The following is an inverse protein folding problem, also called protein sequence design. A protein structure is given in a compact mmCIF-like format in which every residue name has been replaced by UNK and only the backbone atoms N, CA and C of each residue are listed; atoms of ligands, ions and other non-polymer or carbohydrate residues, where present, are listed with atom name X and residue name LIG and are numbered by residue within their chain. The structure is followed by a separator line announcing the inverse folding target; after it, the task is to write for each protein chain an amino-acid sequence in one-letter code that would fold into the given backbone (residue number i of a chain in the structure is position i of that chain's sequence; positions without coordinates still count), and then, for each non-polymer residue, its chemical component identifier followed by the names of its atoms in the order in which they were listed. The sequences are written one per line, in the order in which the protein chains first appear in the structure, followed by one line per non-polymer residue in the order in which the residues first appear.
data_IF_056316573086
#
_entry.id   IF_056316573086
#
_cell.length_a   1.000
_cell.length_b   1.000
_cell.length_c   1.000
_cell.angle_alpha   90.00
_cell.angle_beta   90.00
_cell.angle_gamma   90.00
#
_symmetry.space_group_name_H-M   'P 1'
#
loop_
_entity.id
_entity.type
_entity.pdbx_description
1 polymer ?
#
# COMPACT_ATOMS: atom_id res chain seq x y z
N UNK A 1 -9.45 -18.90 -22.63
CA UNK A 1 -8.46 -19.72 -22.25
C UNK A 1 -7.44 -19.59 -23.60
N UNK A 2 -7.35 -19.48 -24.43
CA UNK A 2 -6.47 -19.49 -25.42
C UNK A 2 -5.32 -18.55 -25.69
N UNK A 3 -6.31 -17.28 -25.15
CA UNK A 3 -5.72 -15.80 -24.88
C UNK A 3 -4.68 -15.88 -23.71
N UNK A 4 -5.08 -16.48 -22.84
CA UNK A 4 -4.15 -16.65 -21.40
C UNK A 4 -3.14 -17.75 -22.02
N UNK A 5 -3.62 -19.06 -22.33
CA UNK A 5 -2.40 -20.06 -23.20
C UNK A 5 -1.17 -19.04 -23.74
N UNK A 6 -1.69 -18.38 -24.62
CA UNK A 6 -0.61 -17.47 -25.47
C UNK A 6 0.49 -16.49 -24.17
N UNK A 7 -0.49 -16.05 -23.44
CA UNK A 7 0.32 -15.06 -22.73
C UNK A 7 1.28 -15.90 -21.93
N UNK A 8 0.79 -17.19 -21.37
CA UNK A 8 1.87 -17.73 -20.21
C UNK A 8 2.59 -18.58 -21.33
N UNK A 9 2.59 -19.02 -22.54
CA UNK A 9 3.53 -19.47 -23.90
C UNK A 9 4.74 -18.16 -23.95
N UNK A 10 3.86 -16.75 -23.88
CA UNK A 10 4.92 -15.68 -24.84
C UNK A 10 5.94 -14.89 -23.55
N UNK A 11 5.75 -15.12 -22.29
CA UNK A 11 6.24 -14.94 -21.02
C UNK A 11 8.29 -15.24 -20.72
N UNK A 12 8.26 -16.50 -21.25
CA UNK A 12 9.57 -16.93 -21.67
C UNK A 12 10.09 -16.59 -22.45
N UNK A 13 9.57 -16.02 -23.10
CA UNK A 13 10.06 -15.19 -24.90
C UNK A 13 10.43 -13.83 -24.34
N UNK A 14 10.46 -13.54 -23.75
CA UNK A 14 10.08 -11.94 -23.32
C UNK A 14 11.91 -11.44 -23.03
N UNK A 15 12.61 -12.05 -22.63
CA UNK A 15 13.93 -11.80 -22.05
C UNK A 15 14.95 -13.15 -22.77
N UNK A 16 15.88 -12.91 -23.18
CA UNK A 16 16.97 -13.88 -23.76
C UNK A 16 18.14 -13.55 -22.61
N UNK A 17 18.64 -14.56 -22.14
CA UNK A 17 20.01 -14.31 -21.34
C UNK A 17 21.12 -14.16 -22.46
N UNK A 18 21.77 -13.01 -21.94
CA UNK A 18 23.33 -12.77 -22.40
C UNK A 18 24.35 -14.24 -22.19
N UNK A 19 25.07 -14.85 -23.02
CA UNK A 19 25.72 -15.62 -22.98
C UNK A 19 27.01 -15.57 -21.80
N UNK A 20 27.78 -14.65 -21.94
CA UNK A 20 28.73 -13.80 -21.28
C UNK A 20 28.17 -13.58 -20.20
N UNK A 21 27.27 -12.63 -19.81
CA UNK A 21 27.14 -11.61 -18.57
C UNK A 21 25.97 -12.43 -17.67
N UNK A 22 25.53 -13.42 -18.12
CA UNK A 22 23.67 -13.75 -17.52
C UNK A 22 22.43 -12.87 -17.36
N UNK A 23 23.17 -11.75 -17.52
CA UNK A 23 21.68 -10.65 -17.64
C UNK A 23 20.69 -10.94 -18.92
N UNK A 24 19.24 -10.52 -17.98
CA UNK A 24 18.39 -10.31 -19.21
C UNK A 24 18.44 -9.55 -20.08
N UNK A 25 18.97 -9.92 -21.50
CA UNK A 25 18.38 -8.83 -22.77
C UNK A 25 16.83 -8.85 -23.11
N UNK A 26 16.22 -7.42 -22.62
CA UNK A 26 15.13 -7.52 -23.18
C UNK A 26 14.35 -7.59 -24.91
N UNK A 27 13.23 -7.89 -25.58
CA UNK A 27 13.03 -8.32 -26.59
C UNK A 27 11.75 -7.17 -26.80
N UNK A 28 11.96 -5.90 -27.07
CA UNK A 28 11.05 -4.94 -26.67
C UNK A 28 9.52 -5.50 -27.28
N UNK A 29 9.80 -5.51 -29.18
CA UNK A 29 8.73 -5.93 -29.51
C UNK A 29 7.88 -7.22 -29.18
N UNK A 30 8.04 -7.80 -28.72
CA UNK A 30 7.20 -9.24 -28.05
C UNK A 30 6.74 -8.21 -26.51
N UNK A 31 7.81 -7.71 -25.72
CA UNK A 31 7.00 -6.78 -24.73
C UNK A 31 6.03 -6.37 -25.03
N UNK A 32 6.18 -5.46 -26.05
CA UNK A 32 5.09 -4.73 -26.56
C UNK A 32 3.54 -5.39 -26.70
N UNK A 33 3.29 -6.69 -27.71
CA UNK A 33 2.80 -7.47 -27.91
C UNK A 33 2.34 -8.46 -26.40
N UNK A 34 3.14 -8.23 -26.04
CA UNK A 34 2.42 -9.17 -24.65
C UNK A 34 1.35 -8.11 -24.26
N UNK A 35 2.35 -6.69 -23.78
CA UNK A 35 1.42 -5.55 -23.26
C UNK A 35 0.04 -5.71 -24.19
N UNK A 36 -0.24 -5.73 -25.14
CA UNK A 36 -0.78 -5.35 -25.70
C UNK A 36 -2.07 -6.69 -25.79
N UNK A 37 -1.79 -7.96 -25.55
CA UNK A 37 -2.74 -9.07 -25.01
C UNK A 37 -3.06 -8.76 -23.68
N UNK A 38 -2.04 -8.26 -22.79
CA UNK A 38 -2.66 -7.99 -21.77
C UNK A 38 -3.52 -7.11 -21.37
N UNK A 39 -3.60 -6.46 -22.13
CA UNK A 39 -4.82 -5.07 -22.42
C UNK A 39 -5.95 -5.70 -23.05
N UNK A 40 -6.17 -6.58 -23.98
CA UNK A 40 -7.18 -6.95 -24.48
C UNK A 40 -7.70 -8.03 -23.45
N UNK A 41 -6.83 -8.71 -22.93
CA UNK A 41 -7.69 -9.75 -21.77
C UNK A 41 -8.07 -8.95 -20.37
N UNK A 42 -7.52 -7.72 -20.02
CA UNK A 42 -8.06 -6.76 -19.36
C UNK A 42 -9.60 -6.11 -19.36
N UNK A 43 -9.46 -5.58 -20.88
CA UNK A 43 -11.12 -5.24 -21.41
C UNK A 43 -12.50 -6.41 -21.14
N UNK A 44 -11.92 -7.68 -21.66
CA UNK A 44 -12.75 -8.71 -21.49
C UNK A 44 -13.00 -9.28 -20.31
N UNK A 45 -12.27 -8.92 -19.76
CA UNK A 45 -12.19 -9.37 -18.31
C UNK A 45 -13.25 -8.44 -17.47
N UNK A 46 -12.93 -6.95 -17.60
CA UNK A 46 -13.64 -6.09 -17.16
C UNK A 46 -15.11 -6.31 -17.25
N UNK A 47 -15.21 -6.31 -18.98
CA UNK A 47 -16.70 -6.40 -19.61
C UNK A 47 -17.31 -7.59 -18.90
N UNK A 48 -16.45 -8.93 -19.01
CA UNK A 48 -17.32 -10.35 -18.10
C UNK A 48 -17.93 -9.66 -16.50
N UNK A 49 -16.87 -9.40 -15.90
CA UNK A 49 -17.45 -8.88 -14.61
C UNK A 49 -18.72 -7.96 -14.50
N UNK A 50 -18.52 -6.93 -15.31
CA UNK A 50 -19.56 -6.04 -15.40
C UNK A 50 -21.01 -6.40 -16.00
N UNK A 51 -20.63 -7.89 -16.37
CA UNK A 51 -22.40 -8.37 -17.23
C UNK A 51 -22.56 -9.10 -16.19
N UNK A 52 -21.79 -10.18 -15.44
CA UNK A 52 -22.00 -11.05 -14.46
C UNK A 52 -22.79 -10.41 -13.08
N UNK A 53 -22.63 -9.08 -12.76
CA UNK A 53 -22.14 -8.36 -11.49
C UNK A 53 -23.97 -8.08 -12.23
N UNK A 54 -23.90 -6.66 -13.52
CA UNK A 54 -25.70 -6.48 -13.99
C UNK A 54 -26.27 -7.92 -13.90
N UNK A 55 -26.16 -8.88 -14.06
CA UNK A 55 -27.00 -10.12 -14.08
C UNK A 55 -27.41 -10.59 -12.13
N UNK A 56 -26.27 -10.76 -11.89
CA UNK A 56 -26.62 -10.96 -10.23
C UNK A 56 -27.46 -10.01 -9.61
N UNK A 57 -27.21 -8.41 -10.18
CA UNK A 57 -28.48 -7.26 -9.25
C UNK A 57 -29.81 -7.55 -9.78
N UNK A 58 -29.62 -8.28 -10.90
CA UNK A 58 -31.14 -8.33 -11.52
C UNK A 58 -32.08 -9.51 -11.21
N UNK A 59 -31.07 -10.19 -10.93
CA UNK A 59 -31.31 -11.32 -10.05
C UNK A 59 -32.21 -11.54 -8.86
N UNK A 60 -31.12 -11.19 -7.88
CA UNK A 60 -31.38 -11.09 -6.38
C UNK A 60 -32.38 -9.73 -6.42
N UNK A 61 -32.20 -8.80 -6.99
CA UNK A 61 -33.43 -7.74 -6.51
C UNK A 61 -32.61 -6.83 -5.97
N UNK A 62 -33.20 -5.66 -5.98
CA UNK A 62 -33.24 -4.18 -5.29
C UNK A 62 -32.28 -4.22 -3.56
N UNK A 63 -33.11 -5.05 -2.87
CA UNK A 63 -33.08 -5.07 -1.56
C UNK A 63 -31.17 -6.04 -1.52
N UNK A 64 -30.54 -6.73 -2.26
CA UNK A 64 -28.72 -6.63 -2.40
C UNK A 64 -28.19 -5.88 -3.27
N UNK A 65 -28.46 -4.48 -4.15
CA UNK A 65 -28.09 -3.88 -4.90
C UNK A 65 -26.89 -3.49 -4.30
N UNK A 66 -26.58 -2.76 -3.15
CA UNK A 66 -25.29 -2.13 -2.19
C UNK A 66 -24.25 -3.24 -2.21
N UNK A 67 -24.77 -4.40 -1.63
CA UNK A 67 -24.28 -5.91 -1.15
C UNK A 67 -23.45 -6.56 -2.73
N UNK A 68 -23.86 -6.47 -4.24
CA UNK A 68 -23.83 -6.74 -5.17
C UNK A 68 -22.74 -5.67 -5.60
N UNK A 69 -22.91 -4.29 -5.74
CA UNK A 69 -22.20 -3.52 -5.88
C UNK A 69 -20.77 -2.90 -4.90
N UNK A 70 -20.65 -3.26 -3.90
CA UNK A 70 -19.63 -3.72 -2.89
C UNK A 70 -18.83 -4.94 -3.18
N UNK A 71 -19.46 -6.30 -3.60
CA UNK A 71 -18.77 -7.42 -4.18
C UNK A 71 -17.77 -7.09 -5.65
N UNK A 72 -18.53 -6.29 -6.49
CA UNK A 72 -18.30 -5.53 -7.38
C UNK A 72 -16.84 -4.90 -7.49
N UNK A 73 -17.04 -4.28 -6.36
CA UNK A 73 -15.69 -3.20 -6.34
C UNK A 73 -14.17 -4.37 -5.35
N UNK A 74 -14.97 -5.07 -4.59
CA UNK A 74 -14.08 -6.08 -4.12
C UNK A 74 -12.99 -6.52 -5.26
N UNK A 75 -14.06 -6.96 -5.96
CA UNK A 75 -13.13 -7.20 -7.21
C UNK A 75 -12.62 -6.71 -7.83
N UNK A 76 -12.71 -5.63 -8.47
CA UNK A 76 -11.77 -4.52 -8.72
C UNK A 76 -10.84 -3.89 -7.99
N UNK A 77 -11.50 -3.90 -7.19
CA UNK A 77 -9.95 -3.17 -6.30
C UNK A 77 -8.62 -4.86 -6.11
N UNK A 78 -9.40 -5.91 -5.94
CA UNK A 78 -8.57 -6.79 -6.01
C UNK A 78 -7.67 -7.12 -6.87
N UNK A 79 -8.23 -6.08 -8.07
CA UNK A 79 -7.57 -6.65 -9.71
C UNK A 79 -6.11 -5.84 -9.37
N UNK A 80 -6.49 -4.43 -9.13
CA UNK A 80 -5.85 -3.08 -9.01
C UNK A 80 -4.61 -3.50 -8.24
N UNK A 81 -4.67 -3.96 -6.94
CA UNK A 81 -3.77 -4.16 -5.62
C UNK A 81 -2.78 -5.22 -6.06
N UNK A 82 -3.74 -6.49 -6.60
CA UNK A 82 -2.67 -7.59 -6.83
C UNK A 82 -1.32 -7.48 -7.92
N UNK A 83 -1.57 -6.45 -8.84
CA UNK A 83 -0.48 -6.22 -9.84
C UNK A 83 0.73 -4.86 -9.41
N UNK A 84 0.80 -5.13 -8.42
CA UNK A 84 1.60 -4.09 -7.57
C UNK A 84 1.79 -2.86 -9.13
N UNK A 85 1.03 -1.59 -8.82
CA UNK A 85 1.52 -0.62 -9.14
C UNK A 85 2.87 -0.31 -9.09
N UNK A 86 3.53 -0.44 -10.16
CA UNK A 86 5.22 -0.09 -9.76
C UNK A 86 5.33 0.76 -8.72
N UNK A 87 5.08 0.90 -7.31
CA UNK A 87 5.46 2.05 -6.73
C UNK A 87 6.89 2.52 -7.16
N UNK A 88 6.78 3.28 -8.28
CA UNK A 88 8.10 4.45 -8.50
C UNK A 88 8.59 4.99 -7.39
N UNK A 89 8.39 4.51 -6.00
CA UNK A 89 8.50 5.43 -4.86
C UNK A 89 9.64 4.30 -4.89
N UNK A 90 11.29 5.44 -5.07
CA UNK A 90 12.15 4.96 -4.43
C UNK A 90 12.16 4.56 -2.74
N UNK A 91 13.00 4.49 -2.22
CA UNK A 91 12.89 3.95 -0.63
C UNK A 91 12.54 4.44 0.09
N UNK A 92 11.84 5.92 -0.23
CA UNK A 92 11.88 7.47 0.75
C UNK A 92 10.56 8.07 0.36
N UNK A 93 9.55 7.51 -0.51
CA UNK A 93 8.46 7.94 -1.05
C UNK A 93 7.11 7.00 0.01
N UNK A 94 6.70 7.64 0.42
CA UNK A 94 5.77 7.16 1.58
C UNK A 94 4.11 7.65 0.61
N UNK A 95 4.00 6.17 -0.80
CA UNK A 95 2.80 6.84 -1.33
C UNK A 95 1.48 6.09 -0.81
N UNK A 96 0.48 6.39 -0.84
CA UNK A 96 -0.78 5.74 0.02
C UNK A 96 -1.12 4.66 -1.15
N UNK A 97 -1.04 3.36 -0.54
CA UNK A 97 -1.72 2.14 -1.22
C UNK A 97 -3.11 1.98 -1.21
N UNK A 98 -3.87 1.65 -2.59
CA UNK A 98 -5.16 1.25 -2.61
C UNK A 98 -5.64 0.62 -1.59
N UNK A 99 -6.48 1.08 -0.74
CA UNK A 99 -7.29 0.55 0.41
C UNK A 99 -8.79 -0.46 -0.34
N UNK A 100 -9.34 -1.63 -0.12
CA UNK A 100 -10.18 -2.30 0.14
C UNK A 100 -11.27 -1.79 1.09
N UNK A 101 -11.76 -0.99 1.04
CA UNK A 101 -13.06 -0.32 1.35
C UNK A 101 -14.03 -1.39 2.17
N UNK A 102 -14.54 -2.51 0.98
CA UNK A 102 -15.73 -3.09 1.04
C UNK A 102 -14.82 -4.54 2.21
N UNK A 103 -13.35 -4.89 1.59
CA UNK A 103 -12.85 -5.70 2.70
C UNK A 103 -12.84 -5.69 4.40
N UNK A 104 -12.35 -3.44 4.89
CA UNK A 104 -12.49 -3.14 5.46
C UNK A 104 -13.83 -3.29 6.04
N UNK A 105 -14.99 -2.83 5.47
CA UNK A 105 -16.44 -2.57 6.22
C UNK A 105 -17.21 -4.25 6.62
N UNK A 106 -16.67 -5.44 6.02
CA UNK A 106 -16.88 -6.58 6.37
C UNK A 106 -16.19 -6.83 7.71
N UNK A 107 -14.84 -6.76 7.52
CA UNK A 107 -14.40 -6.83 8.73
C UNK A 107 -14.30 -5.86 10.28
N UNK A 108 -14.94 -5.14 10.61
CA UNK A 108 -14.96 -4.10 11.10
C UNK A 108 -16.01 -4.76 11.74
N UNK A 109 -16.27 -5.47 12.39
CA UNK A 109 -17.30 -5.86 13.13
C UNK A 109 -18.55 -4.63 13.65
N UNK A 110 -19.17 -4.22 12.94
CA UNK A 110 -20.67 -2.81 12.52
C UNK A 110 -21.85 -4.21 12.98
N UNK A 111 -22.51 -3.72 14.10
CA UNK A 111 -23.76 -3.84 13.99
C UNK A 111 -24.57 -4.35 12.45
N UNK A 112 -25.11 -5.76 12.10
CA UNK A 112 -26.01 -5.44 10.76
C UNK A 112 -26.59 -3.72 10.83
N UNK A 113 -27.72 -3.53 11.69
CA UNK A 113 -27.92 -1.91 11.13
C UNK A 113 -27.49 -1.28 10.86
N UNK A 114 -26.22 -0.98 11.63
CA UNK A 114 -24.78 0.09 11.05
C UNK A 114 -24.58 0.06 9.91
N UNK A 115 -23.95 -1.17 9.48
CA UNK A 115 -23.83 -1.60 8.42
C UNK A 115 -24.75 -1.34 7.07
N UNK A 116 -26.05 -1.53 7.59
CA UNK A 116 -26.67 -1.33 6.49
C UNK A 116 -26.76 0.39 6.27
N UNK A 117 -26.90 1.00 7.30
CA UNK A 117 -27.13 2.73 7.50
C UNK A 117 -25.52 3.28 6.21
N UNK A 118 -24.70 2.21 6.89
CA UNK A 118 -22.93 2.72 5.86
C UNK A 118 -23.63 2.04 4.68
N UNK A 119 -24.17 1.06 4.41
CA UNK A 119 -24.64 0.75 3.09
C UNK A 119 -24.94 1.39 2.13
N UNK A 120 -25.93 2.08 2.78
CA UNK A 120 -27.21 3.14 2.15
C UNK A 120 -26.27 4.81 1.42
N UNK A 121 -25.41 4.92 2.66
CA UNK A 121 -24.91 6.63 2.34
C UNK A 121 -23.81 6.31 1.54
N UNK A 122 -23.29 4.92 1.21
CA UNK A 122 -22.46 4.76 0.01
C UNK A 122 -22.89 4.12 -1.32
N UNK A 123 -23.69 3.94 -1.81
CA UNK A 123 -24.59 3.55 -2.54
C UNK A 123 -24.16 4.18 -3.81
N UNK A 124 -24.77 5.13 -3.84
CA UNK A 124 -24.78 5.90 -4.81
C UNK A 124 -23.06 6.79 -5.70
N UNK A 125 -21.95 6.19 -4.41
CA UNK A 125 -21.16 6.37 -4.59
C UNK A 125 -19.90 5.32 -4.83
N UNK A 126 -20.74 4.32 -5.09
CA UNK A 126 -19.98 2.69 -5.48
C UNK A 126 -19.59 2.45 -6.62
N UNK A 127 -20.59 2.66 -7.72
CA UNK A 127 -20.33 2.69 -9.41
C UNK A 127 -19.84 3.69 -9.73
N UNK A 128 -19.68 5.10 -9.47
CA UNK A 128 -18.49 5.90 -10.02
C UNK A 128 -17.19 5.58 -8.69
N UNK A 129 -17.16 5.17 -8.36
CA UNK A 129 -15.84 4.83 -8.11
C UNK A 129 -15.34 3.77 -8.67
N UNK A 130 -15.92 2.24 -8.96
CA UNK A 130 -15.93 1.25 -10.07
C UNK A 130 -15.17 1.91 -10.88
N UNK A 131 -16.22 2.71 -11.87
CA UNK A 131 -15.96 3.34 -13.02
C UNK A 131 -14.41 4.40 -12.81
N UNK A 132 -14.14 4.68 -11.80
CA UNK A 132 -13.27 5.63 -11.65
C UNK A 132 -12.22 4.77 -11.38
N UNK A 133 -11.76 4.07 -11.27
CA UNK A 133 -10.90 2.94 -10.60
C UNK A 133 -10.35 1.79 -12.20
N UNK A 134 -11.28 1.41 -12.55
CA UNK A 134 -11.51 1.10 -14.40
C UNK A 134 -10.95 1.70 -15.43
N UNK A 135 -11.09 3.72 -15.01
CA UNK A 135 -10.54 4.18 -16.11
C UNK A 135 -9.05 4.39 -15.27
N UNK A 136 -8.66 4.27 -14.10
CA UNK A 136 -7.40 4.68 -14.08
C UNK A 136 -6.50 3.55 -13.99
N UNK A 137 -7.28 2.41 -14.20
CA UNK A 137 -6.40 1.30 -14.11
C UNK A 137 -5.97 0.70 -16.25
N UNK A 138 -6.50 1.52 -16.57
CA UNK A 138 -6.84 1.68 -17.78
C UNK A 138 -5.50 2.65 -18.74
N UNK A 139 -5.75 3.68 -17.95
CA UNK A 139 -4.68 4.83 -18.07
C UNK A 139 -3.47 4.14 -17.68
N UNK A 140 -2.98 3.53 -16.32
CA UNK A 140 -2.06 3.07 -16.06
C UNK A 140 -1.44 1.84 -17.02
N UNK A 141 -2.16 1.37 -17.48
CA UNK A 141 -1.78 0.12 -18.50
C UNK A 141 -1.14 1.26 -20.10
N UNK A 142 -2.27 1.68 -20.50
CA UNK A 142 -1.56 3.03 -21.29
C UNK A 142 -0.09 3.71 -20.79
N UNK A 143 -0.15 4.13 -19.63
CA UNK A 143 1.60 4.58 -19.33
C UNK A 143 2.69 3.90 -19.27
N UNK A 144 2.36 2.12 -18.78
CA UNK A 144 3.30 1.04 -18.89
C UNK A 144 3.73 1.28 -20.15
N UNK A 145 2.51 0.96 -21.33
CA UNK A 145 3.11 0.71 -22.82
C UNK A 145 3.81 1.66 -23.08
N UNK A 146 3.50 3.07 -22.81
CA UNK A 146 4.61 4.47 -23.24
C UNK A 146 5.85 4.46 -22.81
N UNK A 147 5.78 3.96 -21.52
CA UNK A 147 7.16 3.36 -21.03
C UNK A 147 7.97 2.94 -21.77
N UNK A 148 7.46 1.16 -22.06
CA UNK A 148 7.89 0.28 -23.15
C UNK A 148 8.59 0.90 -24.30
N UNK A 149 7.07 1.59 -24.80
CA UNK A 149 7.80 1.90 -26.22
C UNK A 149 9.43 3.10 -26.28
N UNK A 150 8.93 4.15 -25.01
CA UNK A 150 9.95 4.78 -24.92
C UNK A 150 11.20 4.41 -24.52
N UNK A 151 11.54 3.02 -23.56
CA UNK A 151 12.83 2.03 -23.62
C UNK A 151 12.88 1.37 -24.75
N UNK A 152 12.45 0.83 -25.64
CA UNK A 152 12.18 -0.06 -27.00
C UNK A 152 13.30 1.19 -27.83
N UNK A 153 12.32 2.55 -27.99
CA UNK A 153 13.53 3.49 -28.88
C UNK A 153 14.54 3.80 -28.62
N UNK A 154 14.75 4.12 -26.99
CA UNK A 154 16.21 4.17 -26.14
C UNK A 154 17.05 3.11 -26.32
N UNK A 155 16.80 2.08 -25.97
CA UNK A 155 17.26 0.54 -26.72
C UNK A 155 17.93 0.64 -28.01
N UNK A 156 17.17 0.94 -28.94
CA UNK A 156 17.55 0.83 -30.37
C UNK A 156 18.03 2.15 -30.46
N UNK A 157 18.38 2.70 -29.57
CA UNK A 157 19.68 3.91 -30.43
C UNK A 157 20.78 3.60 -29.87
N UNK A 158 21.26 2.57 -29.13
CA UNK A 158 22.09 2.31 -27.89
C UNK A 158 22.57 1.38 -28.72
N UNK A 159 24.45 1.08 -29.08
CA UNK A 159 25.00 0.32 -29.52
C UNK A 159 25.27 -1.32 -28.67
N UNK A 160 25.60 -1.95 -29.24
CA UNK A 160 25.26 -3.03 -28.47
C UNK A 160 26.46 -3.48 -27.54
N UNK A 161 27.32 -2.81 -27.74
CA UNK A 161 28.34 -2.77 -26.34
C UNK A 161 28.19 -1.93 -25.24
N UNK A 162 27.42 -0.78 -25.62
CA UNK A 162 26.68 0.38 -24.62
C UNK A 162 25.76 -1.17 -24.02
N UNK A 163 24.83 -1.86 -24.66
CA UNK A 163 24.11 -2.52 -23.86
C UNK A 163 24.41 -3.75 -23.06
N UNK A 164 25.59 -4.14 -23.74
CA UNK A 164 26.30 -5.42 -22.30
C UNK A 164 27.35 -4.76 -21.33
N UNK A 165 27.59 -3.58 -21.48
CA UNK A 165 28.07 -2.64 -20.41
C UNK A 165 27.49 -2.15 -19.72
N UNK A 166 26.04 -1.66 -20.01
CA UNK A 166 25.36 -0.82 -19.69
C UNK A 166 25.63 0.94 -19.13
N UNK A 167 26.82 0.92 -20.01
CA UNK A 167 27.47 2.50 -20.21
C UNK A 167 26.81 3.24 -21.55
N UNK A 168 25.98 4.00 -21.65
CA UNK A 168 25.27 4.44 -22.47
C UNK A 168 26.09 5.89 -22.99
N UNK A 169 26.47 6.08 -24.24
CA UNK A 169 27.14 7.26 -24.90
C UNK A 169 26.19 7.65 -25.46
N UNK A 170 24.87 8.07 -25.17
CA UNK A 170 23.75 8.70 -25.98
C UNK A 170 24.34 9.95 -27.05
N UNK A 171 23.47 10.14 -28.06
CA UNK A 171 23.42 11.59 -28.26
C UNK A 171 22.80 12.51 -27.26
N UNK A 172 23.27 13.39 -26.92
CA UNK A 172 22.76 14.59 -26.03
C UNK A 172 21.10 15.44 -25.91
N UNK A 173 21.12 15.58 -27.17
CA UNK A 173 19.61 15.86 -28.26
C UNK A 173 18.34 14.58 -27.52
N UNK A 174 19.07 13.39 -27.79
CA UNK A 174 18.18 11.84 -27.61
C UNK A 174 18.42 11.74 -26.10
N UNK A 175 19.17 12.01 -25.08
CA UNK A 175 18.77 11.61 -23.84
C UNK A 175 18.30 12.76 -23.24
N UNK A 176 18.14 14.06 -23.80
CA UNK A 176 17.23 14.49 -23.31
C UNK A 176 15.94 15.08 -23.24
N UNK A 177 15.71 14.72 -24.60
CA UNK A 177 13.89 13.89 -25.00
C UNK A 177 13.31 12.66 -24.65
N UNK A 178 14.70 11.75 -24.45
CA UNK A 178 14.06 10.41 -23.38
C UNK A 178 13.89 11.14 -21.89
N UNK A 179 14.65 11.57 -21.07
CA UNK A 179 14.47 12.09 -20.29
C UNK A 179 13.11 12.86 -19.82
N UNK A 180 12.97 13.81 -20.76
CA UNK A 180 11.77 14.84 -21.10
C UNK A 180 10.44 13.49 -20.86
N UNK A 181 10.38 12.58 -21.96
CA UNK A 181 9.40 11.87 -22.20
C UNK A 181 9.03 10.71 -20.78
N UNK A 182 9.91 10.26 -20.27
CA UNK A 182 9.90 10.06 -19.10
C UNK A 182 9.44 10.51 -18.13
N UNK A 183 9.86 11.53 -17.93
CA UNK A 183 8.78 12.89 -17.02
C UNK A 183 8.24 13.24 -16.85
N UNK A 184 7.02 13.17 -18.27
CA UNK A 184 6.26 13.48 -18.37
C UNK A 184 5.22 12.23 -18.17
N UNK A 185 5.63 10.95 -18.90
CA UNK A 185 4.82 9.87 -18.13
C UNK A 185 4.83 9.53 -16.55
N UNK A 186 5.95 9.79 -15.50
CA UNK A 186 5.80 9.86 -14.73
C UNK A 186 4.96 11.04 -14.01
N UNK A 187 5.02 12.00 -14.42
CA UNK A 187 3.69 12.89 -13.84
C UNK A 187 2.26 12.94 -14.33
N UNK A 188 1.97 12.09 -15.19
CA UNK A 188 0.82 11.87 -15.56
C UNK A 188 0.52 9.97 -14.45
N UNK A 189 1.62 9.39 -14.54
CA UNK A 189 1.12 8.49 -13.39
C UNK A 189 1.15 8.89 -12.08
N UNK A 190 1.44 9.96 -11.06
CA UNK A 190 1.36 10.37 -10.29
C UNK A 190 0.11 10.86 -9.98
N UNK A 191 -0.73 11.81 -11.10
CA UNK A 191 -2.02 12.77 -11.47
C UNK A 191 -2.80 11.12 -11.48
N UNK A 192 -2.80 10.07 -12.10
CA UNK A 192 -3.63 8.84 -11.70
C UNK A 192 -3.67 8.44 -10.81
N UNK A 193 -2.46 7.98 -9.69
CA UNK A 193 -2.88 7.67 -8.77
C UNK A 193 -3.37 8.00 -7.86
N UNK A 194 -2.91 9.84 -7.77
CA UNK A 194 -3.67 10.83 -6.85
C UNK A 194 -5.12 10.72 -7.40
N UNK A 195 -5.59 11.00 -8.34
CA UNK A 195 -6.88 10.44 -8.55
C UNK A 195 -7.83 9.40 -7.96
N UNK A 196 -6.89 8.07 -8.11
CA UNK A 196 -7.55 6.65 -7.65
C UNK A 196 -7.72 7.09 -6.37
N UNK A 197 -6.82 7.47 -5.43
CA UNK A 197 -6.48 7.67 -4.00
C UNK A 197 -7.91 8.63 -3.63
N UNK A 198 -8.11 9.77 -4.16
CA UNK A 198 -8.92 10.71 -3.78
C UNK A 198 -10.23 10.59 -3.82
N UNK A 199 -10.79 8.89 -5.12
CA UNK A 199 -11.95 8.52 -5.51
C UNK A 199 -11.97 7.86 -4.53
N UNK A 200 -11.24 6.67 -3.94
CA UNK A 200 -11.25 5.66 -2.77
C UNK A 200 -11.62 6.33 -1.07
N UNK A 201 -10.95 7.57 -1.10
CA UNK A 201 -10.97 8.33 -0.08
C UNK A 201 -12.50 9.05 0.47
N UNK A 202 -13.10 9.63 -0.88
CA UNK A 202 -14.23 9.85 -0.95
C UNK A 202 -15.12 8.91 -0.26
N UNK A 203 -15.63 8.23 -0.98
CA UNK A 203 -16.22 6.96 -0.77
C UNK A 203 -16.22 6.45 1.36
N UNK A 204 -14.45 6.25 1.30
CA UNK A 204 -14.23 6.06 2.82
C UNK A 204 -15.04 6.85 3.56
N UNK A 205 -14.64 8.54 3.67
CA UNK A 205 -15.30 9.49 4.64
C UNK A 205 -16.72 9.27 4.36
N UNK A 206 -17.36 9.03 3.70
CA UNK A 206 -19.05 9.18 3.56
C UNK A 206 -19.50 7.98 4.37
N UNK A 207 -18.38 6.81 4.21
CA UNK A 207 -18.82 5.37 5.17
C UNK A 207 -18.40 5.87 6.61
N UNK A 208 -17.63 6.38 7.07
CA UNK A 208 -17.01 6.81 8.46
C UNK A 208 -18.67 8.34 8.83
N UNK A 209 -18.47 8.70 8.13
CA UNK A 209 -20.02 9.85 8.69
C UNK A 209 -21.04 9.13 9.11
N UNK A 210 -21.45 7.77 8.59
CA UNK A 210 -22.38 7.32 9.50
C UNK A 210 -21.94 6.50 10.63
N UNK A 211 -21.06 5.96 11.07
CA UNK A 211 -20.44 5.26 12.14
C UNK A 211 -20.46 6.60 13.18
N UNK A 212 -20.40 5.32 14.45
CA UNK A 212 -20.40 6.28 15.68
C UNK A 212 -18.88 6.74 16.41
N UNK A 213 -18.76 7.95 16.84
CA UNK A 213 -17.35 8.34 16.94
C UNK A 213 -16.17 7.59 17.34
N UNK A 214 -16.49 6.72 18.19
CA UNK A 214 -15.33 5.50 18.71
C UNK A 214 -15.49 4.80 17.66
N UNK A 215 -16.60 4.34 16.77
CA UNK A 215 -16.81 2.90 15.77
C UNK A 215 -15.61 3.93 14.55
N UNK A 216 -16.20 5.21 14.12
CA UNK A 216 -15.22 5.99 13.12
C UNK A 216 -13.62 6.24 13.38
N UNK A 217 -12.95 6.34 14.89
CA UNK A 217 -11.77 6.24 14.84
C UNK A 217 -10.96 4.93 15.27
N UNK A 218 -11.23 4.25 15.12
CA UNK A 218 -11.14 2.58 15.29
C UNK A 218 -11.08 2.02 13.55
N UNK A 219 -12.01 2.01 13.02
CA UNK A 219 -12.29 2.18 11.42
C UNK A 219 -11.12 3.01 10.69
N UNK A 220 -11.11 4.23 11.17
CA UNK A 220 -10.11 5.37 10.23
C UNK A 220 -8.66 4.76 10.42
N UNK A 221 -8.37 3.75 11.89
CA UNK A 221 -6.47 3.60 12.02
C UNK A 221 -6.43 2.34 11.43
N UNK A 222 -7.63 1.42 10.88
CA UNK A 222 -7.06 0.30 10.56
C UNK A 222 -7.18 0.85 9.04
N UNK A 223 -7.93 2.15 8.58
CA UNK A 223 -7.53 2.38 6.78
C UNK A 223 -6.38 3.20 6.91
N UNK A 224 -6.20 3.86 7.79
CA UNK A 224 -4.70 4.50 7.56
C UNK A 224 -3.56 3.59 7.52
N UNK A 225 -3.74 2.80 8.55
CA UNK A 225 -2.37 1.32 8.55
C UNK A 225 -2.28 0.42 7.32
N UNK A 226 -3.54 0.71 6.77
CA UNK A 226 -3.51 0.24 5.01
C UNK A 226 -3.25 0.75 3.84
N UNK A 227 -3.71 2.05 4.25
CA UNK A 227 -3.15 2.82 3.24
C UNK A 227 -1.98 3.26 3.16
N UNK A 228 -1.40 3.49 4.47
CA UNK A 228 0.02 3.97 4.69
C UNK A 228 1.27 2.50 5.11
N UNK A 229 0.83 1.37 4.91
CA UNK A 229 1.83 0.54 5.53
C UNK A 229 3.40 0.35 5.41
N UNK A 230 4.64 1.60 4.85
CA UNK A 230 5.54 1.76 5.21
C UNK A 230 5.61 3.02 5.78
N UNK A 231 4.61 3.77 6.38
CA UNK A 231 4.61 4.42 7.50
C UNK A 231 4.36 3.95 8.91
N UNK A 232 3.90 2.13 9.12
CA UNK A 232 3.32 1.54 10.04
C UNK A 232 4.09 0.73 9.73
N UNK A 233 4.94 0.51 9.18
CA UNK A 233 5.81 -1.38 8.86
C UNK A 233 7.51 -0.87 10.25
N UNK A 234 7.37 0.14 10.84
CA UNK A 234 8.12 0.37 11.93
C UNK A 234 7.25 -0.07 12.85
N UNK A 235 7.79 -1.49 13.38
CA UNK A 235 6.69 -2.59 14.22
C UNK A 235 6.69 -1.72 15.56
N UNK A 236 5.11 -1.88 15.89
CA UNK A 236 4.82 -2.11 17.34
C UNK A 236 5.13 -3.33 18.01
N UNK A 237 6.67 -3.17 18.10
CA UNK A 237 7.63 -4.29 18.89
C UNK A 237 6.93 -4.92 20.11
N UNK A 238 6.08 -3.99 20.78
CA UNK A 238 5.41 -4.71 22.06
C UNK A 238 4.14 -5.29 21.81
N UNK A 239 3.54 -4.96 21.02
CA UNK A 239 2.52 -6.16 20.65
C UNK A 239 2.48 -7.41 20.52
N UNK A 240 3.19 -8.27 19.86
CA UNK A 240 3.51 -9.48 20.27
C UNK A 240 3.49 -10.12 21.41
N UNK A 241 4.10 -9.45 22.27
CA UNK A 241 4.44 -9.65 23.41
C UNK A 241 3.16 -9.74 24.29
N UNK A 242 2.08 -8.49 24.42
CA UNK A 242 1.31 -8.56 24.97
C UNK A 242 0.21 -9.73 24.40
N UNK A 243 -0.14 -10.07 22.82
CA UNK A 243 -0.97 -10.57 22.26
C UNK A 243 -0.23 -12.25 22.47
N UNK A 244 1.17 -12.71 23.22
CA UNK A 244 1.37 -13.58 23.60
C UNK A 244 0.75 -13.96 24.90
N UNK A 245 0.81 -13.10 25.87
CA UNK A 245 0.39 -12.97 27.24
C UNK A 245 -1.26 -13.31 27.30
N UNK A 246 -1.64 -12.57 26.34
CA UNK A 246 -2.99 -13.35 26.71
C UNK A 246 -3.63 -14.71 25.99
N UNK A 247 -2.46 -14.86 25.87
CA UNK A 247 -2.39 -16.61 25.06
C UNK A 247 -2.09 -17.52 26.08
N UNK A 248 -1.68 -16.89 27.18
CA UNK A 248 -1.04 -17.84 28.46
C UNK A 248 -2.68 -18.50 29.12
N UNK A 249 -2.29 -19.81 29.89
CA UNK A 249 -3.87 -20.20 30.67
C UNK A 249 -3.85 -19.70 31.56
N UNK A 250 -2.75 -19.42 32.36
CA UNK A 250 -2.58 -19.60 33.95
C UNK A 250 -3.19 -17.71 33.85
N UNK A 251 -2.95 -17.19 33.12
CA UNK A 251 -3.83 -15.45 33.35
C UNK A 251 -5.32 -15.33 33.48
N UNK A 252 -5.72 -14.54 34.79
CA UNK A 252 -6.84 -14.37 35.24
C UNK A 252 -7.70 -13.15 34.17
N UNK A 253 -8.75 -13.07 34.95
CA UNK A 253 -9.80 -12.38 33.45
C UNK A 253 -9.81 -11.05 34.32
N UNK A 254 -8.57 -10.61 35.66
CA UNK A 254 -8.54 -9.18 35.34
C UNK A 254 -7.40 -8.90 34.75
N UNK A 255 -6.63 -10.01 34.93
CA UNK A 255 -5.13 -9.30 33.83
C UNK A 255 -5.43 -9.48 32.34
N UNK A 256 -6.19 -10.50 32.01
CA UNK A 256 -6.69 -10.51 30.19
C UNK A 256 -7.21 -9.08 29.98
N UNK A 257 -8.47 -8.70 30.96
CA UNK A 257 -8.93 -7.31 30.82
C UNK A 257 -7.88 -6.21 30.47
N UNK A 258 -6.58 -5.83 31.59
CA UNK A 258 -5.80 -5.35 31.49
C UNK A 258 -4.94 -5.23 30.53
N UNK A 259 -4.35 -6.35 30.23
CA UNK A 259 -3.67 -6.81 28.84
C UNK A 259 -4.57 -6.69 27.19
N UNK A 260 -5.48 -6.44 27.31
CA UNK A 260 -6.38 -6.12 26.14
C UNK A 260 -6.12 -4.68 26.04
N UNK A 261 -6.86 -3.87 27.34
CA UNK A 261 -6.63 -2.70 27.54
C UNK A 261 -5.05 -2.26 26.97
N UNK A 262 -4.19 -2.44 27.74
CA UNK A 262 -2.72 -2.15 27.08
C UNK A 262 -2.52 -2.32 25.34
N UNK A 263 -2.92 -3.61 24.85
CA UNK A 263 -2.90 -3.76 23.27
C UNK A 263 -3.38 -2.70 22.85
N UNK A 264 -4.85 -2.62 23.21
CA UNK A 264 -5.43 -1.01 22.69
C UNK A 264 -4.92 0.26 22.72
N UNK A 265 -4.57 0.61 23.89
CA UNK A 265 -3.90 1.72 23.99
C UNK A 265 -2.63 1.65 23.33
N UNK A 266 -2.09 0.65 23.63
CA UNK A 266 -0.38 0.78 23.04
C UNK A 266 -0.58 1.17 21.13
N UNK A 267 -1.31 0.23 20.68
CA UNK A 267 -1.77 0.60 19.13
C UNK A 267 -2.16 1.40 18.85
N UNK A 268 -3.27 1.74 19.48
CA UNK A 268 -3.45 3.48 19.13
C UNK A 268 -2.59 4.93 19.22
N UNK A 269 -1.79 4.65 20.81
CA UNK A 269 -1.01 5.60 20.48
C UNK A 269 0.37 5.38 19.62
N UNK A 270 0.75 4.30 18.87
CA UNK A 270 1.54 3.57 17.94
C UNK A 270 1.15 4.51 16.40
N UNK A 271 -0.01 4.09 16.38
CA UNK A 271 -0.90 4.55 15.12
C UNK A 271 -0.93 6.47 15.18
N UNK A 272 -1.35 6.95 16.24
CA UNK A 272 -1.10 8.16 16.39
C UNK A 272 0.19 9.23 16.10
N UNK A 273 1.27 8.32 16.62
CA UNK A 273 2.37 8.90 15.78
C UNK A 273 2.75 8.84 14.65
N UNK A 274 2.78 7.49 13.83
CA UNK A 274 2.76 7.38 13.05
C UNK A 274 1.92 8.58 12.14
N UNK A 275 0.67 8.60 12.16
CA UNK A 275 -0.99 9.45 11.53
C UNK A 275 0.01 10.76 11.13
N UNK A 276 0.33 11.25 12.34
CA UNK A 276 0.90 12.57 11.95
C UNK A 276 1.80 12.89 10.73
N UNK A 277 2.22 11.83 10.50
CA UNK A 277 3.28 11.69 9.05
C UNK A 277 2.66 11.49 7.52
N UNK A 278 1.50 11.23 7.53
CA UNK A 278 0.78 11.44 6.80
C UNK A 278 0.45 12.65 6.08
N UNK A 279 0.06 13.84 6.25
CA UNK A 279 0.34 15.28 5.81
C UNK A 279 1.68 15.18 5.12
N UNK A 280 2.64 15.22 5.69
CA UNK A 280 4.03 15.21 5.16
C UNK A 280 4.12 14.65 4.39
N UNK A 281 4.12 12.95 4.09
CA UNK A 281 4.17 12.17 3.18
C UNK A 281 3.76 12.46 1.95
N UNK A 282 2.10 13.14 2.26
CA UNK A 282 1.37 13.77 0.65
C UNK A 282 1.85 14.72 0.12
N UNK A 283 2.59 15.74 1.09
CA UNK A 283 2.91 17.06 0.44
C UNK A 283 4.98 16.35 0.07
N UNK A 284 5.50 15.77 0.33
CA UNK A 284 6.51 15.27 -0.36
C UNK A 284 6.62 14.43 -1.72
N UNK A 285 5.35 13.25 -1.49
CA UNK A 285 5.28 12.88 -2.83
C UNK A 285 4.41 14.16 -4.35
N UNK A 286 3.62 14.86 -3.96
CA UNK A 286 2.99 16.23 -4.47
C UNK A 286 4.53 17.45 -4.93
N UNK A 287 5.72 17.08 -4.32
CA UNK A 287 6.53 18.17 -4.59
C UNK A 287 7.57 17.46 -5.10
N UNK A 288 7.62 16.32 -5.77
CA UNK A 288 8.38 15.85 -7.28
C UNK A 288 8.50 15.93 -8.53
N UNK A 289 7.94 17.66 -8.69
CA UNK A 289 8.09 18.11 -9.59
C UNK A 289 9.49 18.64 -10.56
N UNK A 290 9.39 18.21 -11.48
CA UNK A 290 10.88 18.64 -12.52
C UNK A 290 12.11 19.38 -12.35
N UNK A 291 11.82 20.19 -10.95
CA UNK A 291 12.67 20.94 -10.89
C UNK A 291 14.06 20.70 -9.96
N UNK A 292 15.77 20.30 -10.36
CA UNK A 292 16.72 20.05 -9.25
C UNK A 292 16.83 20.60 -8.32
N UNK A 293 15.98 21.77 -8.14
CA UNK A 293 16.29 22.98 -6.96
C UNK A 293 15.35 22.42 -5.67
N UNK A 294 14.02 22.36 -5.90
CA UNK A 294 12.48 22.10 -5.04
C UNK A 294 12.53 20.50 -4.57
N UNK A 295 13.41 19.67 -5.39
CA UNK A 295 12.88 18.20 -4.75
C UNK A 295 14.06 18.07 -3.46
N UNK A 296 14.47 18.94 -2.76
CA UNK A 296 15.16 18.65 -1.51
C UNK A 296 14.31 19.63 -0.38
N UNK A 297 13.39 20.60 -0.41
CA UNK A 297 13.09 21.41 0.42
C UNK A 297 12.51 20.56 1.97
N UNK A 298 11.21 20.28 1.25
CA UNK A 298 10.65 19.45 2.25
C UNK A 298 10.84 17.52 2.86
N UNK A 299 12.81 16.86 2.47
CA UNK A 299 12.21 15.71 2.51
C UNK A 299 12.99 15.83 4.02
N UNK A 300 13.79 16.72 4.37
CA UNK A 300 14.38 17.16 5.40
C UNK A 300 13.24 17.23 6.99
N UNK A 301 12.03 17.88 6.49
CA UNK A 301 11.50 18.09 7.49
C UNK A 301 10.46 16.50 7.76
N UNK A 302 9.97 16.06 6.69
CA UNK A 302 9.73 14.64 6.66
C UNK A 302 10.74 13.91 7.44
N UNK A 303 11.89 13.69 6.83
CA UNK A 303 13.17 12.92 7.68
C UNK A 303 13.44 13.08 8.96
N UNK A 304 13.06 14.21 9.10
CA UNK A 304 13.18 14.82 10.77
C UNK A 304 12.15 14.31 11.50
N UNK A 305 10.79 14.72 11.21
CA UNK A 305 9.75 13.59 11.68
C UNK A 305 9.28 12.50 11.97
N UNK A 306 9.82 11.83 11.34
CA UNK A 306 10.50 10.71 10.64
C UNK A 306 11.28 9.82 11.90
N UNK A 307 12.43 10.60 12.10
CA UNK A 307 12.82 10.18 12.92
C UNK A 307 12.60 10.29 14.46
N UNK A 308 12.08 12.02 14.70
CA UNK A 308 11.07 11.66 16.17
C UNK A 308 9.95 10.32 16.40
N UNK A 309 9.73 10.21 15.60
CA UNK A 309 8.03 9.44 15.28
C UNK A 309 8.49 7.98 15.92
N UNK A 310 10.19 7.52 15.04
CA UNK A 310 11.15 6.18 15.86
C UNK A 310 11.22 6.49 17.06
N UNK A 311 11.60 7.34 17.14
CA UNK A 311 12.37 7.35 18.54
C UNK A 311 11.63 7.39 19.76
N UNK A 312 10.12 8.08 19.82
CA UNK A 312 8.77 8.33 20.38
C UNK A 312 8.12 7.23 20.21
N UNK A 313 7.89 5.82 19.31
CA UNK A 313 7.68 4.69 19.22
C UNK A 313 8.52 3.61 20.03
N UNK A 314 9.97 3.45 19.79
CA UNK A 314 10.96 3.08 20.79
C UNK A 314 10.20 3.23 22.34
N UNK A 315 9.98 4.54 22.82
CA UNK A 315 10.05 5.07 24.27
C UNK A 315 8.44 4.34 24.58
N UNK A 316 7.14 4.79 23.61
CA UNK A 316 5.99 3.68 23.71
C UNK A 316 6.47 1.81 24.05
N UNK A 317 6.94 1.96 23.13
CA UNK A 317 6.98 -0.18 22.82
C UNK A 317 8.01 -0.23 24.78
N UNK A 318 9.14 0.35 24.88
CA UNK A 318 9.38 0.53 26.52
C UNK A 318 8.42 0.77 27.73
N UNK A 319 7.30 1.70 27.25
CA UNK A 319 6.77 1.78 28.73
C UNK A 319 5.71 0.44 28.46
N UNK A 320 4.76 0.21 26.96
CA UNK A 320 4.20 -0.85 27.16
C UNK A 320 5.38 -2.35 27.93
N UNK A 321 5.89 -2.67 27.38
CA UNK A 321 6.48 -3.72 28.02
C UNK A 321 6.88 -3.76 29.28
N UNK A 322 6.88 -2.72 30.33
CA UNK A 322 7.48 -2.43 31.92
C UNK A 322 5.78 -2.63 32.14
N UNK A 323 4.41 -1.96 31.12
CA UNK A 323 3.36 -2.24 31.84
C UNK A 323 2.51 -3.73 31.72
N UNK A 324 3.27 -3.93 30.81
CA UNK A 324 2.89 -5.64 30.22
C UNK A 324 3.50 -6.39 31.79
N UNK A 325 4.97 -5.96 32.41
CA UNK A 325 5.85 -7.22 33.29
C UNK A 325 5.03 -6.45 34.75
N UNK A 326 4.28 -5.29 35.00
CA UNK A 326 3.21 -5.18 36.19
C UNK A 326 2.01 -5.80 36.16
N UNK A 327 1.55 -6.55 34.67
CA UNK A 327 0.42 -6.88 34.87
C UNK A 327 0.36 -8.52 34.63
N UNK A 328 1.22 -8.86 34.65
CA UNK A 328 1.79 -10.44 34.74
C UNK A 328 2.87 -10.67 35.91
N UNK A 329 3.09 -12.20 36.46
CA UNK A 329 3.89 -12.59 37.39
C UNK A 329 4.82 -13.09 36.94
N UNK A 330 6.10 -12.91 37.69
CA UNK A 330 6.68 -13.32 37.03
C UNK A 330 6.98 -14.89 35.98
N UNK A 331 6.85 -15.75 36.81
CA UNK A 331 6.06 -16.76 36.04
C UNK A 331 5.26 -17.02 34.65
N UNK A 332 4.83 -16.29 34.92
CA UNK A 332 3.62 -15.69 33.87
C UNK A 332 4.92 -15.06 32.28
N UNK A 333 5.76 -14.06 32.87
CA UNK A 333 6.11 -13.45 32.16
C UNK A 333 7.35 -14.58 31.56
N UNK A 334 8.24 -15.10 32.37
CA UNK A 334 9.07 -16.18 31.91
C UNK A 334 8.26 -17.09 30.53
N UNK A 335 7.25 -17.47 30.64
CA UNK A 335 6.52 -18.01 29.47
C UNK A 335 6.38 -17.26 28.26
N UNK A 336 5.97 -15.71 28.50
CA UNK A 336 6.17 -14.53 27.37
C UNK A 336 7.66 -15.09 26.16
N UNK A 337 7.49 -16.03 25.03
CA UNK A 337 8.74 -15.87 24.34
C UNK A 337 9.07 -15.06 23.92
N UNK A 338 10.13 -14.56 24.11
CA UNK A 338 11.71 -13.58 23.19
C UNK A 338 11.26 -12.32 24.15
N UNK A 339 10.69 -12.25 25.46
CA UNK A 339 10.50 -10.98 26.07
C UNK A 339 11.35 -10.62 26.44
N UNK A 340 11.74 -11.89 27.76
CA UNK A 340 13.37 -11.45 28.10
C UNK A 340 14.30 -10.88 27.50
N UNK A 341 14.53 -11.29 26.00
CA UNK A 341 15.60 -11.45 24.80
C UNK A 341 15.20 -9.46 24.19
N UNK A 342 14.11 -9.44 24.33
CA UNK A 342 13.58 -8.22 23.95
C UNK A 342 13.93 -6.85 25.06
N UNK A 343 13.81 -7.17 26.03
CA UNK A 343 14.52 -6.31 27.01
C UNK A 343 15.92 -6.39 27.81
N UNK A 344 16.63 -7.17 27.14
CA UNK A 344 17.94 -6.82 27.42
C UNK A 344 18.47 -6.24 26.06
N UNK A 345 17.75 -6.17 24.78
CA UNK A 345 18.42 -5.51 23.45
C UNK A 345 17.40 -3.92 23.70
N UNK A 346 16.48 -3.77 24.10
CA UNK A 346 15.85 -2.92 24.46
C UNK A 346 17.00 -1.49 25.48
N UNK A 347 17.43 -2.38 26.28
CA UNK A 347 18.18 -2.03 27.57
C UNK A 347 20.10 -1.61 26.83
N UNK A 348 20.40 -1.92 26.05
CA UNK A 348 21.47 -1.58 25.08
C UNK A 348 21.41 -0.76 24.17
N UNK A 349 20.51 -0.95 23.39
CA UNK A 349 19.75 0.64 22.84
C UNK A 349 19.92 1.47 23.54
N UNK A 350 19.21 1.54 24.50
CA UNK A 350 18.75 2.52 25.80
C UNK A 350 20.29 3.00 26.16
N UNK A 351 21.33 2.18 26.66
CA UNK A 351 22.20 2.58 27.34
C UNK A 351 23.38 3.14 25.82
N UNK A 352 23.00 2.86 24.76
CA UNK A 352 24.04 3.41 23.49
C UNK A 352 23.21 4.64 22.71
N UNK A 353 22.18 4.97 23.23
CA UNK A 353 21.89 6.02 23.07
C UNK A 353 21.93 7.40 24.16
N UNK A 354 22.25 7.18 25.07
CA UNK A 354 22.76 8.28 26.28
C UNK A 354 24.32 8.75 26.19
N UNK A 355 25.11 7.07 25.75
CA UNK A 355 26.32 7.79 25.05
C UNK A 355 26.46 8.37 23.94
N UNK A 356 25.94 8.68 22.92
CA UNK A 356 26.05 9.12 21.79
C UNK A 356 25.38 10.45 22.18
N UNK A 357 24.49 11.14 23.01
CA UNK A 357 23.90 11.94 23.29
C UNK A 357 22.05 12.08 22.45
N UNK A 358 21.67 11.13 21.90
CA UNK A 358 20.49 10.66 21.17
C UNK A 358 19.26 10.88 22.33
#
# INVERSE_FOLDING_TARGET
KPVLAKMVASVGTLYERDPETGNPIPHFDRICDYMAMKQDLHARMTEADRAFFENLEATLGERYATAVQLAHLERVLNRSTRRGFGYAGGANTVAAVPVNIAELLRASGLAPQDLARVHEAIHDQVDPLIAALLDSYTTSQDLERDLNDNQAEFMANAKPEEIKTGYYKLDPEFARKNSEAREAIRVRQQENDRRHTEAIQRVWLAALDQMLEIQRAAMQMDYDEKAFPTLFEDDCSALPYIKRALKLADVSDEQRAKLQALASATREAHVQLFRKLIPLSNNAAARTGPGPNDAGRDRPQFAEARMKAVLDNDDLNQQAIRELRRILTEAQAAQVKGLSKYEQDAAEVSRNRKKYGL
#
